data_IF_051036339231
#
_entry.id   IF_051036339231
#
_cell.length_a   1.000
_cell.length_b   1.000
_cell.length_c   1.000
_cell.angle_alpha   90.00
_cell.angle_beta   90.00
_cell.angle_gamma   90.00
#
_symmetry.space_group_name_H-M   'P 1'
#
loop_
_entity.id
_entity.type
_entity.pdbx_description
1 polymer ?
#
# COMPACT_ATOMS: atom_id res chain seq x y z
N UNK A 1 33.56 -18.24 21.81
CA UNK A 1 32.44 -16.68 21.40
C UNK A 1 31.56 -16.76 22.49
N UNK A 2 32.20 -15.34 22.82
CA UNK A 2 30.48 -15.13 23.85
C UNK A 2 28.89 -15.16 22.85
N UNK A 3 27.85 -15.98 23.70
CA UNK A 3 26.69 -15.66 22.90
C UNK A 3 26.00 -14.29 23.13
N UNK A 4 25.31 -13.78 22.07
CA UNK A 4 25.01 -12.58 22.22
C UNK A 4 23.72 -12.77 23.18
N UNK A 5 23.88 -11.18 23.76
CA UNK A 5 22.77 -11.10 24.79
C UNK A 5 21.35 -11.38 24.54
N UNK A 6 19.74 -11.13 25.27
CA UNK A 6 18.67 -11.28 24.40
C UNK A 6 18.73 -10.33 24.06
N UNK A 7 18.75 -9.02 24.82
CA UNK A 7 18.96 -7.54 24.09
C UNK A 7 19.35 -7.09 22.10
N UNK A 8 20.55 -7.74 22.71
CA UNK A 8 21.38 -7.85 21.22
C UNK A 8 20.80 -8.82 20.10
N UNK A 9 19.96 -10.01 20.44
CA UNK A 9 19.55 -10.66 19.81
C UNK A 9 18.14 -9.92 19.20
N UNK A 10 16.80 -9.01 19.89
CA UNK A 10 16.53 -8.20 19.52
C UNK A 10 16.28 -7.20 18.48
N UNK A 11 17.46 -6.30 19.02
CA UNK A 11 17.86 -5.32 18.33
C UNK A 11 18.40 -5.77 16.95
N UNK A 12 19.46 -6.70 16.68
CA UNK A 12 19.62 -7.06 15.29
C UNK A 12 18.18 -7.97 14.55
N UNK A 13 17.53 -8.88 15.34
CA UNK A 13 16.07 -9.19 14.94
C UNK A 13 15.29 -7.81 13.75
N UNK A 14 15.10 -6.58 14.72
CA UNK A 14 14.42 -5.34 14.66
C UNK A 14 15.16 -5.10 13.47
N UNK A 15 16.75 -4.58 13.16
CA UNK A 15 17.17 -3.46 12.29
C UNK A 15 17.11 -4.69 11.31
N UNK A 16 17.25 -6.49 10.76
CA UNK A 16 17.17 -6.92 9.80
C UNK A 16 15.63 -6.90 9.68
N UNK A 17 14.56 -6.61 10.22
CA UNK A 17 13.39 -6.16 9.88
C UNK A 17 13.17 -5.46 9.02
N UNK A 18 13.86 -4.42 9.81
CA UNK A 18 14.04 -2.72 9.11
C UNK A 18 14.70 -2.91 7.68
N UNK A 19 15.97 -3.26 7.89
CA UNK A 19 16.36 -3.36 6.43
C UNK A 19 15.66 -4.06 5.65
N UNK A 20 15.13 -5.21 5.58
CA UNK A 20 14.12 -5.70 4.51
C UNK A 20 13.10 -5.14 4.40
N UNK A 21 12.66 -4.40 5.15
CA UNK A 21 11.21 -3.45 4.52
C UNK A 21 11.55 -2.00 3.74
N UNK A 22 12.94 -1.68 4.15
CA UNK A 22 13.50 -0.54 3.56
C UNK A 22 13.83 -0.99 1.78
N UNK A 23 15.00 -1.65 2.09
CA UNK A 23 15.10 -2.34 0.72
C UNK A 23 13.99 -3.12 -0.09
N UNK A 24 12.83 -3.59 0.22
CA UNK A 24 11.54 -4.02 -0.28
C UNK A 24 11.15 -2.62 -0.93
N UNK A 25 10.52 -1.78 -0.27
CA UNK A 25 9.78 -0.62 -0.29
C UNK A 25 10.67 0.36 -1.91
N UNK A 26 12.28 0.02 -1.42
CA UNK A 26 12.61 0.65 -2.98
C UNK A 26 13.06 0.37 -3.98
N UNK A 27 12.53 -1.12 -3.90
CA UNK A 27 12.67 -1.79 -5.12
C UNK A 27 11.31 -1.93 -5.84
N UNK A 28 10.47 -1.75 -5.07
CA UNK A 28 9.16 -1.90 -5.45
C UNK A 28 8.63 -0.51 -6.16
N UNK A 29 9.51 0.74 -5.44
CA UNK A 29 9.60 2.31 -6.14
C UNK A 29 10.06 1.97 -7.07
N UNK A 30 11.19 1.58 -7.66
CA UNK A 30 11.71 1.31 -8.53
C UNK A 30 11.20 0.72 -10.01
N UNK A 31 10.62 -0.50 -9.71
CA UNK A 31 9.80 -1.14 -10.30
C UNK A 31 8.56 -0.81 -10.83
N UNK A 32 7.68 0.26 -10.21
CA UNK A 32 6.35 0.81 -10.42
C UNK A 32 6.86 2.25 -10.62
N UNK A 33 7.97 3.09 -10.54
CA UNK A 33 8.35 4.48 -11.11
C UNK A 33 7.80 4.89 -12.46
N UNK A 34 7.84 3.70 -13.69
CA UNK A 34 7.35 4.46 -15.09
C UNK A 34 5.83 4.19 -15.10
N UNK A 35 5.32 3.71 -14.09
CA UNK A 35 3.94 4.31 -14.37
C UNK A 35 3.47 5.07 -12.89
N UNK A 36 4.30 5.48 -12.71
CA UNK A 36 3.86 6.68 -11.74
C UNK A 36 3.55 6.38 -10.23
N UNK A 37 3.73 5.36 -9.76
CA UNK A 37 3.27 4.69 -8.88
C UNK A 37 4.56 4.54 -7.63
N UNK A 38 4.53 4.45 -6.04
CA UNK A 38 5.13 4.32 -5.57
C UNK A 38 4.64 3.37 -4.80
N UNK A 39 5.64 2.46 -3.87
CA UNK A 39 5.14 1.09 -2.70
C UNK A 39 3.77 1.58 -2.30
N UNK A 40 4.26 2.33 -1.84
CA UNK A 40 2.62 2.56 -0.70
C UNK A 40 1.54 3.61 -1.52
N UNK A 41 1.37 3.84 -2.94
CA UNK A 41 0.29 3.92 -3.46
C UNK A 41 -0.36 2.69 -3.96
N UNK A 42 0.63 1.86 -4.87
CA UNK A 42 0.18 0.40 -5.11
C UNK A 42 -0.26 -0.15 -3.74
N UNK A 43 0.28 -0.45 -2.46
CA UNK A 43 -0.27 -0.67 -1.24
C UNK A 43 -2.17 -0.28 -1.90
N UNK A 44 -2.15 0.91 -1.61
CA UNK A 44 -3.89 1.13 -1.19
C UNK A 44 -4.52 0.70 -2.26
N UNK A 45 -4.23 0.53 -4.33
CA UNK A 45 -4.55 0.29 -4.84
C UNK A 45 -4.86 -1.17 -4.79
N UNK A 46 -3.74 -2.09 -4.10
CA UNK A 46 -4.13 -3.41 -3.79
C UNK A 46 -5.31 -3.79 -2.71
N UNK A 47 -5.18 -2.76 -1.44
CA UNK A 47 -6.10 -3.08 -0.90
C UNK A 47 -7.84 -2.52 -1.36
N UNK A 48 -7.81 -1.87 -1.92
CA UNK A 48 -8.90 -1.31 -2.65
C UNK A 48 -9.58 -2.34 -3.38
N UNK A 49 -8.52 -3.00 -4.23
CA UNK A 49 -8.94 -4.17 -5.53
C UNK A 49 -8.92 -5.36 -4.61
N UNK A 50 -8.84 -5.75 -3.36
CA UNK A 50 -9.22 -6.56 -2.84
C UNK A 50 -10.42 -7.38 -2.25
N UNK A 51 -10.57 -8.60 -1.82
CA UNK A 51 -11.93 -9.04 -1.20
C UNK A 51 -13.41 -8.01 -1.58
N UNK A 52 -13.89 -7.56 -0.89
CA UNK A 52 -15.38 -7.25 -0.88
C UNK A 52 -15.60 -5.31 -2.00
N UNK A 53 -14.25 -5.40 -1.72
CA UNK A 53 -14.06 -4.32 -2.54
C UNK A 53 -13.41 -4.55 -3.95
N UNK A 54 -13.48 -6.10 -4.06
CA UNK A 54 -12.84 -6.09 -5.74
C UNK A 54 -13.01 -5.64 -6.77
N UNK A 55 -14.75 -5.53 -6.72
CA UNK A 55 -15.52 -4.98 -8.08
C UNK A 55 -15.37 -3.05 -7.84
N UNK A 56 -15.16 -2.80 -9.11
CA UNK A 56 -14.56 -1.48 -9.35
C UNK A 56 -16.09 -0.78 -9.12
N UNK A 57 -15.60 0.61 -8.45
CA UNK A 57 -16.62 1.36 -7.83
C UNK A 57 -17.52 1.01 -6.23
N UNK A 58 -16.54 0.19 -6.03
CA UNK A 58 -16.83 -0.48 -4.10
C UNK A 58 -16.43 0.21 -3.30
N UNK A 59 -16.78 0.94 -2.49
CA UNK A 59 -16.71 1.34 -1.57
C UNK A 59 -16.19 0.90 -0.49
N UNK A 60 -14.63 1.46 -0.08
CA UNK A 60 -13.87 1.25 1.39
C UNK A 60 -13.81 2.55 2.03
N UNK A 61 -13.84 2.44 3.69
CA UNK A 61 -13.91 3.46 4.59
C UNK A 61 -12.11 3.80 4.45
N UNK A 62 -11.60 5.36 4.46
CA UNK A 62 -10.35 5.71 4.58
C UNK A 62 -9.92 4.58 5.78
N UNK A 63 -10.37 5.05 7.04
CA UNK A 63 -9.60 3.99 8.34
C UNK A 63 -9.87 2.69 8.03
N UNK A 64 -10.52 2.18 7.66
CA UNK A 64 -9.85 0.78 7.15
C UNK A 64 -8.45 0.66 5.98
N UNK A 65 -8.45 1.25 5.11
CA UNK A 65 -6.93 1.85 4.75
C UNK A 65 -6.17 1.79 5.55
N UNK A 66 -6.23 2.85 6.21
CA UNK A 66 -5.10 3.02 6.97
C UNK A 66 -4.60 2.51 7.96
N UNK A 67 -5.58 1.66 8.89
CA UNK A 67 -5.62 -0.02 9.18
C UNK A 67 -4.16 -1.19 8.61
N UNK A 68 -4.56 -1.01 7.54
CA UNK A 68 -3.83 -1.97 6.33
C UNK A 68 -2.70 -1.58 6.11
N UNK A 69 -2.36 -0.34 5.63
CA UNK A 69 -1.22 -0.26 5.17
C UNK A 69 -0.35 0.54 5.81
N UNK A 70 -0.48 0.79 7.37
CA UNK A 70 0.44 1.05 8.47
C UNK A 70 1.15 2.73 7.94
N UNK A 71 0.36 3.90 7.24
CA UNK A 71 0.58 5.12 7.17
C UNK A 71 0.04 5.87 8.13
N UNK A 72 0.48 7.06 8.60
CA UNK A 72 -0.18 7.83 9.53
C UNK A 72 -1.37 8.54 8.55
N UNK A 73 -2.59 8.98 9.26
CA UNK A 73 -3.84 9.47 8.71
C UNK A 73 -3.43 10.42 7.41
N UNK A 74 -2.73 11.57 8.14
CA UNK A 74 -2.26 12.47 7.65
C UNK A 74 -1.07 11.79 6.09
N UNK A 75 -0.33 10.74 6.18
CA UNK A 75 0.59 10.35 4.83
C UNK A 75 -0.60 9.72 4.08
N UNK A 76 -1.43 9.28 4.45
CA UNK A 76 -2.83 8.50 3.80
C UNK A 76 -4.10 9.23 3.03
N UNK A 77 -4.05 10.77 4.01
CA UNK A 77 -4.93 11.33 2.99
C UNK A 77 -4.33 12.01 2.01
N UNK A 78 -2.80 12.56 2.21
CA UNK A 78 -2.11 12.98 0.81
C UNK A 78 -1.93 12.21 -0.49
N UNK A 79 -1.69 11.05 -0.11
CA UNK A 79 -1.88 9.70 -0.75
C UNK A 79 -2.69 9.61 -1.66
N UNK A 80 -4.25 9.75 -1.18
CA UNK A 80 -5.40 9.35 -1.56
C UNK A 80 -5.65 10.60 -2.34
N UNK A 81 -5.57 11.71 -1.83
CA UNK A 81 -5.80 13.19 -2.82
C UNK A 81 -4.59 12.91 -4.50
N UNK A 82 -3.48 12.51 -3.88
CA UNK A 82 -2.82 12.23 -5.13
C UNK A 82 -3.00 11.53 -6.00
N UNK A 83 -3.80 10.07 -5.64
CA UNK A 83 -4.42 9.12 -6.60
C UNK A 83 -5.35 9.21 -7.19
N UNK A 84 -6.64 10.76 -6.45
CA UNK A 84 -7.70 10.85 -6.67
C UNK A 84 -7.29 12.01 -8.25
N UNK A 85 -6.30 12.49 -7.99
CA UNK A 85 -5.99 13.83 -9.09
C UNK A 85 -5.52 12.88 -10.39
N UNK A 86 -4.99 11.66 -10.01
CA UNK A 86 -4.43 10.96 -11.80
C UNK A 86 -5.62 10.15 -11.38
N UNK A 87 -6.70 10.25 -10.89
CA UNK A 87 -8.15 9.86 -11.90
C UNK A 87 -7.90 8.27 -11.72
N UNK A 88 -7.17 7.69 -10.10
CA UNK A 88 -7.31 6.19 -10.41
C UNK A 88 -8.47 6.02 -8.94
N UNK A 89 -8.59 6.82 -8.07
CA UNK A 89 -9.62 6.91 -7.01
C UNK A 89 -10.41 7.35 -7.29
N UNK A 90 -11.63 7.46 -6.40
CA UNK A 90 -12.48 8.56 -5.94
C UNK A 90 -12.96 8.18 -4.66
N UNK A 91 -13.34 9.80 -4.40
CA UNK A 91 -13.72 9.85 -3.05
C UNK A 91 -14.96 10.39 -2.78
N UNK A 92 -15.47 9.81 -1.77
CA UNK A 92 -17.22 10.28 -1.73
C UNK A 92 -17.26 10.25 0.13
N UNK A 93 -18.45 10.92 -0.35
CA UNK A 93 -18.53 11.27 1.44
C UNK A 93 -20.39 10.58 1.54
N UNK A 94 -20.66 9.58 2.43
CA UNK A 94 -21.98 8.96 2.61
C UNK A 94 -22.64 9.50 3.51
N UNK A 95 -23.85 10.19 2.53
CA UNK A 95 -24.79 10.92 3.12
C UNK A 95 -25.66 10.31 4.73
N UNK A 96 -25.20 9.15 4.69
CA UNK A 96 -25.75 8.43 6.33
C UNK A 96 -24.77 8.36 6.61
N UNK A 97 -23.61 8.30 6.55
CA UNK A 97 -22.62 8.62 7.26
C UNK A 97 -21.38 9.38 7.34
N UNK A 98 -21.91 10.52 7.80
CA UNK A 98 -21.27 11.91 7.62
C UNK A 98 -19.69 12.01 8.31
N UNK A 99 -19.31 10.96 8.88
CA UNK A 99 -18.12 10.86 10.03
C UNK A 99 -17.03 10.09 8.95
N UNK A 100 -17.43 9.44 7.76
CA UNK A 100 -16.89 8.30 7.03
C UNK A 100 -16.39 9.13 5.57
N UNK A 101 -14.89 9.11 5.16
CA UNK A 101 -14.73 9.13 3.97
C UNK A 101 -14.94 7.88 3.34
N UNK A 102 -14.97 7.86 2.21
CA UNK A 102 -15.13 6.31 1.18
C UNK A 102 -14.40 6.77 0.20
N UNK A 103 -13.84 5.56 -0.09
CA UNK A 103 -12.40 5.57 -1.53
C UNK A 103 -12.88 4.51 -2.70
N UNK A 104 -13.24 4.82 -3.88
CA UNK A 104 -13.64 3.51 -4.55
C UNK A 104 -12.29 3.59 -5.81
N UNK A 105 -12.00 2.15 -6.40
CA UNK A 105 -11.09 2.57 -7.67
C UNK A 105 -12.02 2.74 -8.60
N UNK A 106 -11.14 3.83 -9.27
CA UNK A 106 -11.75 4.06 -10.96
C UNK A 106 -11.98 2.62 -11.89
N UNK A 107 -12.04 2.63 -12.66
CA UNK A 107 -11.81 1.85 -14.00
C UNK A 107 -10.62 1.70 -14.64
N UNK A 108 -10.03 3.16 -14.49
CA UNK A 108 -8.12 3.40 -14.66
C UNK A 108 -7.62 3.05 -13.84
N UNK A 109 -8.41 2.98 -12.31
CA UNK A 109 -7.26 2.73 -11.06
C UNK A 109 -7.32 1.38 -11.31
N UNK A 110 -8.31 0.46 -11.53
CA UNK A 110 -8.49 -0.99 -11.87
C UNK A 110 -7.16 -1.55 -12.58
N UNK A 111 -7.41 -1.15 -13.64
CA UNK A 111 -7.39 -1.69 -14.87
C UNK A 111 -5.22 -1.38 -14.46
N UNK A 112 -4.99 -0.44 -13.92
CA UNK A 112 -3.19 -0.23 -13.99
C UNK A 112 -3.04 -0.90 -12.40
N UNK A 113 -3.91 -1.27 -11.45
CA UNK A 113 -3.24 -2.28 -10.69
C UNK A 113 -3.27 -3.71 -11.21
N UNK A 114 -4.36 -3.58 -12.16
CA UNK A 114 -4.00 -5.17 -12.66
C UNK A 114 -2.92 -5.52 -13.70
N UNK A 115 -2.18 -4.03 -14.21
CA UNK A 115 -1.10 -4.45 -15.17
C UNK A 115 -0.66 -4.29 -14.29
N UNK A 116 0.18 -3.44 -13.43
CA UNK A 116 1.63 -3.34 -12.01
C UNK A 116 1.64 -4.42 -11.03
N UNK A 117 0.25 -5.07 -10.70
CA UNK A 117 0.40 -6.38 -9.83
C UNK A 117 1.31 -7.19 -10.10
N UNK A 118 1.44 -8.02 -11.20
CA UNK A 118 2.54 -8.95 -11.52
C UNK A 118 4.25 -8.23 -10.88
N UNK A 119 4.12 -7.51 -11.68
CA UNK A 119 5.82 -6.27 -11.34
C UNK A 119 5.50 -6.62 -9.92
N UNK A 120 4.95 -6.22 -8.71
CA UNK A 120 4.93 -5.96 -7.19
C UNK A 120 5.12 -7.18 -6.65
N UNK A 121 4.31 -8.24 -7.18
CA UNK A 121 4.57 -9.84 -6.76
C UNK A 121 5.86 -10.54 -7.50
N UNK A 122 6.61 -9.86 -8.97
CA UNK A 122 7.81 -10.80 -8.78
C UNK A 122 9.05 -9.44 -7.56
N UNK A 123 8.46 -8.26 -7.45
CA UNK A 123 9.57 -7.72 -6.55
C UNK A 123 9.61 -8.55 -5.42
N UNK A 124 8.14 -9.09 -4.51
CA UNK A 124 8.17 -9.27 -3.19
C UNK A 124 8.81 -10.83 -3.39
N UNK A 125 8.70 -11.34 -4.29
CA UNK A 125 9.17 -12.92 -4.61
C UNK A 125 10.90 -12.54 -4.57
N UNK A 126 11.27 -12.03 -5.27
CA UNK A 126 12.78 -11.95 -4.75
C UNK A 126 13.19 -11.42 -4.08
N UNK A 127 12.30 -10.58 -2.87
CA UNK A 127 13.38 -9.49 -1.91
C UNK A 127 12.69 -10.50 -0.65
N UNK A 128 11.69 -11.59 -0.62
CA UNK A 128 11.68 -12.15 0.52
C UNK A 128 11.78 -13.53 0.54
N UNK A 129 12.14 -14.11 -1.21
CA UNK A 129 11.84 -15.59 -0.57
C UNK A 129 13.56 -15.89 -1.40
N UNK A 130 14.52 -14.62 -0.86
CA UNK A 130 15.74 -15.30 -1.19
C UNK A 130 16.78 -15.60 -0.23
#
# INVERSE_FOLDING_TARGET
>A
MAAKTPDVRLEDQWRDILSVHARTMCEIDRALHPYGLGASDFEVLDILASGTAAEPGALCRVQNIADRVHLSQSALSRLIGRLEKDGLVERTVCVEDRRGVWVALTAKGHDLHTEVRPLQRAVLDRMLNA
#
